data_IF_543236625387
#
_entry.id   IF_543236625387
#
_cell.length_a   1.000
_cell.length_b   1.000
_cell.length_c   1.000
_cell.angle_alpha   90.00
_cell.angle_beta   90.00
_cell.angle_gamma   90.00
#
_symmetry.space_group_name_H-M   'P 1'
#
loop_
_entity.id
_entity.type
_entity.pdbx_description
1 polymer ?
#
# COMPACT_ATOMS: atom_id res chain seq x y z
N UNK A 1 -3.59 -27.37 -10.24
CA UNK A 1 -2.62 -26.30 -10.06
C UNK A 1 -2.33 -26.29 -8.41
N UNK A 2 -0.93 -25.57 -8.44
CA UNK A 2 -0.19 -25.77 -7.34
C UNK A 2 -1.16 -23.99 -6.72
N UNK A 3 -0.77 -23.64 -5.76
CA UNK A 3 -0.85 -22.54 -4.87
C UNK A 3 -0.79 -21.39 -5.42
N UNK A 4 1.13 -21.40 -5.71
CA UNK A 4 1.63 -20.39 -6.58
C UNK A 4 0.96 -19.68 -7.99
N UNK A 5 0.60 -20.59 -8.79
CA UNK A 5 -0.18 -20.74 -9.94
C UNK A 5 -1.68 -20.15 -9.96
N UNK A 6 -2.16 -20.76 -8.66
CA UNK A 6 -3.28 -19.84 -8.35
C UNK A 6 -3.17 -18.12 -8.19
N UNK A 7 -2.21 -17.80 -7.18
CA UNK A 7 -1.74 -16.80 -6.85
C UNK A 7 -1.03 -15.94 -8.18
N UNK A 8 -0.63 -16.29 -8.92
CA UNK A 8 -0.19 -15.77 -10.35
C UNK A 8 -0.92 -15.55 -10.90
N UNK A 9 -2.77 -16.45 -11.17
CA UNK A 9 -3.78 -15.76 -11.74
C UNK A 9 -4.31 -14.88 -11.13
N UNK A 10 -4.56 -14.68 -9.86
CA UNK A 10 -5.35 -13.64 -8.45
C UNK A 10 -4.62 -12.07 -8.74
N UNK A 11 -3.17 -12.36 -9.04
CA UNK A 11 -2.41 -10.81 -9.39
C UNK A 11 -2.86 -10.84 -11.06
N UNK A 12 -2.92 -11.65 -11.53
CA UNK A 12 -3.48 -10.60 -12.81
C UNK A 12 -4.25 -10.09 -13.08
N UNK A 13 -5.39 -11.01 -12.67
CA UNK A 13 -7.00 -10.21 -12.53
C UNK A 13 -7.02 -9.27 -11.77
N UNK A 14 -6.32 -8.91 -10.27
CA UNK A 14 -6.03 -7.77 -9.96
C UNK A 14 -5.62 -6.75 -10.69
N UNK A 15 -4.39 -7.06 -11.61
CA UNK A 15 -3.97 -5.94 -12.03
C UNK A 15 -4.66 -4.98 -13.18
N UNK A 16 -5.73 -5.95 -13.78
CA UNK A 16 -6.62 -5.08 -14.56
C UNK A 16 -8.17 -4.65 -13.74
N UNK A 17 -8.05 -4.99 -12.47
CA UNK A 17 -9.43 -4.61 -11.52
C UNK A 17 -9.07 -3.03 -11.77
N UNK A 18 -10.40 -2.12 -11.69
CA UNK A 18 -10.57 -1.32 -10.97
C UNK A 18 -10.08 -0.99 -9.12
N UNK A 19 -9.45 0.09 -8.80
CA UNK A 19 -10.26 -0.05 -7.60
C UNK A 19 -10.94 0.16 -7.13
N UNK A 20 -11.05 -1.11 -5.69
CA UNK A 20 -12.58 -0.86 -4.89
C UNK A 20 -13.31 0.40 -4.28
N UNK A 21 -12.17 1.33 -3.93
CA UNK A 21 -12.87 2.61 -3.28
C UNK A 21 -13.98 3.32 -4.40
N UNK A 22 -12.94 3.54 -5.41
CA UNK A 22 -13.70 4.60 -6.75
C UNK A 22 -15.25 3.53 -7.16
N UNK A 23 -15.32 2.53 -7.01
CA UNK A 23 -16.55 2.09 -7.41
C UNK A 23 -17.31 2.33 -6.47
N UNK A 24 -17.19 2.03 -5.25
CA UNK A 24 -17.66 2.34 -3.91
C UNK A 24 -18.47 4.38 -3.82
N UNK A 25 -17.28 4.35 -4.66
CA UNK A 25 -17.82 6.32 -4.40
C UNK A 25 -18.58 6.88 -5.67
N UNK A 26 -18.42 5.66 -6.82
CA UNK A 26 -19.60 6.12 -7.77
C UNK A 26 -21.06 5.75 -7.53
N UNK A 27 -21.50 4.83 -6.46
CA UNK A 27 -22.38 4.34 -6.09
C UNK A 27 -23.26 5.16 -5.27
N UNK A 28 -22.39 6.07 -4.53
CA UNK A 28 -23.14 7.28 -3.49
C UNK A 28 -23.61 8.62 -4.23
N UNK A 29 -25.02 8.70 -3.90
CA UNK A 29 -25.38 10.21 -4.23
C UNK A 29 -25.29 11.35 -3.57
N UNK A 30 -24.55 12.21 -4.41
CA UNK A 30 -23.71 13.09 -3.37
C UNK A 30 -24.44 14.43 -3.32
N UNK A 31 -25.89 14.61 -3.25
CA UNK A 31 -26.40 15.59 -3.43
C UNK A 31 -27.32 16.29 -1.79
N UNK A 32 -26.40 16.44 -1.03
CA UNK A 32 -26.01 18.02 -1.44
C UNK A 32 -24.53 18.81 -0.82
N UNK A 33 -23.42 17.58 -1.05
CA UNK A 33 -22.06 18.49 -1.36
C UNK A 33 -21.75 19.38 -1.92
N UNK A 34 -22.57 19.83 -3.04
CA UNK A 34 -21.87 20.88 -4.45
C UNK A 34 -21.68 21.95 -3.70
N UNK A 35 -21.77 22.55 -2.00
CA UNK A 35 -21.69 23.70 -1.46
C UNK A 35 -20.00 23.69 -0.94
N UNK A 36 -19.25 22.69 -0.66
CA UNK A 36 -18.35 22.67 0.12
C UNK A 36 -17.38 21.90 -1.15
N UNK A 37 -17.07 22.57 -2.07
CA UNK A 37 -15.97 22.24 -3.05
C UNK A 37 -14.65 22.55 -2.86
N UNK A 38 -14.43 23.93 -2.00
CA UNK A 38 -13.49 24.51 -1.36
C UNK A 38 -12.29 24.36 -0.48
N UNK A 39 -12.64 22.99 0.03
CA UNK A 39 -12.31 22.29 1.01
C UNK A 39 -10.95 21.47 0.53
N UNK A 40 -9.64 21.67 -0.21
CA UNK A 40 -8.77 21.33 -0.72
C UNK A 40 -7.93 21.51 0.43
N UNK A 41 -7.12 20.07 0.27
CA UNK A 41 -5.93 20.14 1.46
C UNK A 41 -5.27 20.95 1.14
N UNK A 42 -4.12 21.73 1.52
CA UNK A 42 -2.90 21.73 1.12
C UNK A 42 -2.04 20.69 0.54
N UNK A 43 -1.48 20.76 -0.78
CA UNK A 43 -0.43 19.98 -1.19
C UNK A 43 0.47 20.05 -0.07
N UNK A 44 1.47 21.23 0.64
CA UNK A 44 2.13 21.20 1.72
C UNK A 44 1.78 20.67 3.20
N UNK A 45 0.61 20.08 2.95
CA UNK A 45 0.15 19.86 4.46
C UNK A 45 0.44 17.94 3.82
N UNK A 46 -0.47 17.88 2.73
CA UNK A 46 -0.24 16.70 2.68
C UNK A 46 1.16 16.01 2.42
N UNK A 47 2.31 17.06 2.27
CA UNK A 47 3.56 15.97 1.68
C UNK A 47 4.14 16.13 3.10
N UNK A 48 3.92 17.25 4.43
CA UNK A 48 4.09 17.16 5.27
C UNK A 48 3.67 15.89 6.08
N UNK A 49 2.59 15.52 6.05
CA UNK A 49 1.87 14.42 6.27
C UNK A 49 2.45 13.62 5.91
N UNK A 50 2.67 13.05 4.65
CA UNK A 50 3.47 12.04 3.79
C UNK A 50 4.61 11.53 4.77
N UNK A 51 5.83 12.64 4.59
CA UNK A 51 6.94 12.64 5.19
C UNK A 51 7.09 12.03 6.53
N UNK A 52 6.37 12.68 6.73
CA UNK A 52 5.92 12.23 8.63
C UNK A 52 5.89 10.89 9.20
N UNK A 53 4.37 10.67 8.12
CA UNK A 53 4.17 8.70 7.51
C UNK A 53 4.81 8.19 7.82
N UNK A 54 5.96 8.46 6.80
CA UNK A 54 7.14 7.46 6.03
C UNK A 54 8.31 7.45 7.68
N UNK A 55 8.52 8.36 8.25
CA UNK A 55 9.06 7.86 9.22
C UNK A 55 8.58 7.10 10.20
N UNK A 56 7.25 7.56 10.25
CA UNK A 56 6.41 6.76 11.54
C UNK A 56 6.57 5.34 11.19
N UNK A 57 6.02 5.36 9.91
CA UNK A 57 4.93 3.77 9.21
C UNK A 57 6.37 2.32 9.28
N UNK A 58 7.63 2.96 9.42
CA UNK A 58 8.95 2.09 9.44
C UNK A 58 8.58 1.54 10.48
N UNK A 59 8.96 2.58 11.40
CA UNK A 59 9.34 2.63 12.65
C UNK A 59 8.32 1.57 13.57
N UNK A 60 7.17 1.57 13.22
CA UNK A 60 5.70 1.17 13.50
C UNK A 60 6.00 -0.11 13.14
N UNK A 61 6.13 -0.69 11.81
CA UNK A 61 6.51 -1.88 10.93
C UNK A 61 7.08 -2.50 12.07
N UNK A 62 6.27 -3.62 13.46
CA UNK A 62 7.75 -3.98 14.30
C UNK A 62 7.41 -5.60 14.01
N UNK A 63 8.75 -6.25 13.56
CA UNK A 63 9.10 -7.47 12.77
C UNK A 63 8.33 -8.35 13.95
N UNK A 64 8.19 -8.65 15.60
CA UNK A 64 8.36 -9.35 16.51
C UNK A 64 6.81 -9.93 16.68
N UNK A 65 5.58 -9.30 15.86
CA UNK A 65 4.36 -9.58 15.69
C UNK A 65 4.40 -10.36 14.87
N UNK A 66 4.89 -10.44 13.17
CA UNK A 66 5.23 -10.87 12.58
C UNK A 66 6.39 -12.25 12.29
N UNK A 67 7.61 -12.58 13.43
CA UNK A 67 8.14 -13.47 13.63
C UNK A 67 7.60 -14.64 15.11
N UNK A 68 6.10 -14.06 15.76
CA UNK A 68 5.77 -14.45 16.79
C UNK A 68 4.42 -15.33 16.53
N UNK A 69 3.60 -14.62 15.17
CA UNK A 69 2.78 -15.28 14.95
C UNK A 69 3.57 -16.61 13.33
N UNK A 70 4.36 -15.99 13.07
CA UNK A 70 5.17 -17.23 12.05
C UNK A 70 6.52 -18.73 12.92
N UNK A 71 6.30 -18.03 14.20
CA UNK A 71 7.10 -18.79 15.29
C UNK A 71 8.75 -18.88 14.81
N UNK A 72 9.09 -18.19 14.55
CA UNK A 72 10.56 -17.77 13.75
C UNK A 72 11.03 -16.82 14.49
N UNK A 73 12.59 -16.87 14.41
CA UNK A 73 13.26 -16.17 15.71
C UNK A 73 14.09 -15.11 14.20
N UNK A 74 14.12 -14.83 13.19
CA UNK A 74 14.55 -14.26 12.31
C UNK A 74 13.81 -14.44 10.95
N UNK A 75 13.27 -12.69 10.38
CA UNK A 75 12.80 -12.65 9.34
C UNK A 75 12.95 -12.98 7.92
N UNK A 76 14.16 -13.26 8.12
CA UNK A 76 14.96 -13.66 6.77
C UNK A 76 14.62 -15.17 6.42
N UNK A 77 14.15 -15.74 7.82
CA UNK A 77 13.39 -17.66 7.61
C UNK A 77 12.15 -17.34 6.54
N UNK A 78 11.28 -16.29 6.52
CA UNK A 78 10.16 -15.98 6.15
C UNK A 78 10.77 -16.07 4.08
N UNK A 79 11.65 -15.63 4.04
CA UNK A 79 12.03 -15.55 2.70
C UNK A 79 12.24 -16.84 1.83
N UNK A 80 12.27 -17.94 2.40
CA UNK A 80 12.04 -19.24 1.83
C UNK A 80 10.99 -20.19 2.24
N UNK A 81 10.23 -19.20 3.36
CA UNK A 81 8.84 -20.11 3.60
C UNK A 81 8.05 -20.13 2.06
N UNK A 82 6.86 -21.29 2.63
CA UNK A 82 5.95 -21.12 1.66
C UNK A 82 5.28 -20.02 1.24
N UNK A 83 4.84 -19.88 0.17
CA UNK A 83 4.23 -18.66 -0.01
C UNK A 83 2.78 -18.64 0.46
N UNK A 84 2.07 -19.66 0.69
CA UNK A 84 1.00 -19.93 2.01
C UNK A 84 0.91 -19.35 2.98
N UNK A 85 2.17 -19.78 3.57
CA UNK A 85 2.05 -19.20 4.85
C UNK A 85 2.57 -17.63 5.20
N UNK A 86 3.27 -16.85 3.79
CA UNK A 86 3.18 -15.71 3.74
C UNK A 86 2.06 -15.10 3.59
N UNK A 87 1.29 -15.38 3.00
CA UNK A 87 0.15 -15.18 2.63
C UNK A 87 -0.76 -15.06 3.68
N UNK A 88 -0.88 -16.24 4.41
CA UNK A 88 -1.68 -16.28 5.81
C UNK A 88 -1.04 -15.01 7.06
N UNK A 89 -0.09 -14.69 6.98
CA UNK A 89 0.96 -13.49 8.44
C UNK A 89 0.05 -12.31 7.42
N UNK A 90 0.25 -12.21 6.43
CA UNK A 90 0.04 -11.07 5.22
C UNK A 90 -1.62 -10.94 5.74
N UNK A 91 -2.19 -11.89 5.47
CA UNK A 91 -4.06 -11.86 6.16
C UNK A 91 -4.25 -11.34 7.12
N UNK A 92 -3.66 -11.80 8.23
CA UNK A 92 -3.58 -11.36 9.82
C UNK A 92 -3.16 -9.84 9.86
N UNK A 93 -1.99 -9.35 9.25
CA UNK A 93 -1.44 -7.71 9.42
C UNK A 93 -2.92 -7.42 8.29
N UNK A 94 -3.37 -7.63 7.30
CA UNK A 94 -4.29 -6.55 6.63
C UNK A 94 -5.50 -6.50 7.28
N UNK A 95 -6.32 -7.79 8.02
CA UNK A 95 -7.63 -7.68 8.82
C UNK A 95 -7.55 -6.53 9.95
N UNK A 96 -6.78 -6.95 10.39
CA UNK A 96 -6.03 -5.96 11.90
C UNK A 96 -5.96 -4.26 11.25
N UNK A 97 -4.96 -4.23 9.91
CA UNK A 97 -5.45 -2.78 9.50
C UNK A 97 -6.42 -2.53 9.44
N UNK A 98 -7.59 -3.24 8.27
CA UNK A 98 -8.71 -2.97 8.16
C UNK A 98 -9.56 -2.34 9.12
N UNK A 99 -9.03 -3.02 10.34
CA UNK A 99 -10.04 -3.14 11.45
C UNK A 99 -9.45 -1.45 12.69
N UNK A 100 -8.38 -1.67 12.62
CA UNK A 100 -8.09 -0.22 13.06
C UNK A 100 -8.42 0.87 11.90
N UNK A 101 -8.74 0.98 10.88
CA UNK A 101 -9.24 2.09 9.53
C UNK A 101 -10.57 1.99 10.00
N UNK A 102 -11.37 1.36 10.25
CA UNK A 102 -12.52 1.12 10.21
C UNK A 102 -12.81 1.97 11.34
N UNK A 103 -12.32 2.09 12.64
CA UNK A 103 -11.89 2.43 13.69
C UNK A 103 -11.93 4.06 13.94
N UNK A 104 -10.90 4.40 12.89
CA UNK A 104 -10.33 5.58 13.26
C UNK A 104 -11.45 6.27 12.09
N UNK A 105 -11.58 5.77 10.66
CA UNK A 105 -13.05 6.06 10.18
C UNK A 105 -14.36 6.72 10.67
N UNK A 106 -14.38 6.04 11.64
CA UNK A 106 -15.63 5.87 12.60
C UNK A 106 -15.49 7.32 13.36
N UNK A 107 -13.81 7.47 14.23
CA UNK A 107 -14.34 8.34 15.14
C UNK A 107 -13.88 9.60 14.52
N UNK A 108 -13.15 9.48 13.49
CA UNK A 108 -13.18 11.10 13.13
C UNK A 108 -13.77 11.55 12.10
N UNK A 109 -14.68 10.93 11.61
CA UNK A 109 -16.27 11.11 10.55
C UNK A 109 -16.81 11.25 11.65
N UNK A 110 -16.78 10.83 12.83
CA UNK A 110 -18.26 11.58 13.84
C UNK A 110 -17.60 12.81 13.84
N UNK A 111 -16.47 13.47 13.91
CA UNK A 111 -16.19 14.82 14.18
C UNK A 111 -16.41 16.10 13.26
N UNK A 112 -16.72 15.35 12.20
CA UNK A 112 -16.50 16.34 11.01
C UNK A 112 -15.54 16.81 10.51
N UNK A 113 -15.11 18.29 9.81
CA UNK A 113 -14.40 18.67 9.70
C UNK A 113 -12.99 18.71 10.47
N UNK A 114 -13.48 18.54 11.91
CA UNK A 114 -12.05 19.00 12.63
C UNK A 114 -11.23 17.35 12.59
N UNK A 115 -12.31 16.03 12.68
CA UNK A 115 -11.36 15.12 12.41
C UNK A 115 -10.63 14.89 10.77
N UNK A 116 -10.97 15.29 10.17
CA UNK A 116 -10.34 15.17 8.99
C UNK A 116 -8.35 15.92 8.68
N UNK A 117 -8.71 16.64 9.60
CA UNK A 117 -6.97 16.88 9.88
C UNK A 117 -6.55 16.37 10.22
N UNK A 118 -6.52 15.32 11.42
CA UNK A 118 -6.33 13.94 12.24
C UNK A 118 -5.94 13.14 11.24
N UNK A 119 -7.32 12.74 10.41
CA UNK A 119 -7.55 11.64 9.99
C UNK A 119 -6.44 11.20 9.08
N UNK A 120 -6.10 11.99 8.00
CA UNK A 120 -5.51 12.19 7.05
C UNK A 120 -3.98 11.68 7.26
N UNK A 121 -3.13 12.29 8.36
CA UNK A 121 -1.55 11.55 8.68
C UNK A 121 -2.04 10.68 9.08
N UNK A 122 -2.86 9.77 9.77
CA UNK A 122 -2.85 8.67 11.22
C UNK A 122 -3.50 7.77 10.26
N UNK A 123 -3.99 7.73 9.00
CA UNK A 123 -4.45 6.73 8.05
C UNK A 123 -3.20 6.65 6.94
N UNK A 124 -2.46 7.59 6.56
CA UNK A 124 -1.24 7.27 5.90
C UNK A 124 -0.65 6.67 6.70
N UNK A 125 -0.04 7.05 7.79
CA UNK A 125 0.41 6.18 8.89
C UNK A 125 0.30 5.05 8.28
N UNK A 126 -1.14 4.79 8.81
CA UNK A 126 -1.47 3.11 9.38
C UNK A 126 -1.31 2.33 7.76
N UNK A 127 -1.63 2.83 6.60
CA UNK A 127 -1.21 2.83 5.36
C UNK A 127 0.29 2.19 4.68
N UNK A 128 1.12 3.25 5.35
CA UNK A 128 2.70 2.78 5.02
C UNK A 128 2.91 1.73 5.86
N UNK A 129 2.32 1.60 7.30
CA UNK A 129 2.78 0.52 8.24
C UNK A 129 2.36 -0.62 7.51
N UNK A 130 1.34 -0.87 7.02
CA UNK A 130 0.35 -2.20 6.75
C UNK A 130 1.07 -2.75 5.50
N UNK A 131 1.79 -1.61 4.44
CA UNK A 131 2.95 -1.82 3.43
C UNK A 131 4.22 -2.68 4.24
N UNK A 132 4.61 -2.14 4.87
CA UNK A 132 6.34 -3.09 5.55
C UNK A 132 5.62 -3.53 6.12
N UNK A 133 4.38 -4.34 7.28
CA UNK A 133 4.15 -5.21 7.71
C UNK A 133 4.52 -6.08 6.83
N UNK A 134 3.54 -6.13 5.63
CA UNK A 134 3.28 -7.18 4.77
C UNK A 134 4.46 -7.40 3.99
N UNK A 135 5.69 -6.12 4.12
CA UNK A 135 6.92 -6.51 3.54
C UNK A 135 7.42 -7.91 3.84
N UNK A 136 7.40 -7.10 5.36
CA UNK A 136 8.50 -8.78 6.42
C UNK A 136 7.82 -10.03 6.19
N UNK A 137 5.74 -10.03 6.23
CA UNK A 137 5.44 -11.34 5.74
C UNK A 137 6.37 -12.24 5.21
N UNK A 138 6.87 -11.54 3.98
CA UNK A 138 7.31 -12.13 2.53
C UNK A 138 8.87 -12.51 2.92
N UNK A 139 9.32 -12.03 3.83
CA UNK A 139 11.08 -12.04 4.33
C UNK A 139 11.61 -10.53 3.44
N UNK A 140 10.98 -9.56 3.11
CA UNK A 140 11.54 -8.25 2.60
C UNK A 140 11.67 -7.77 3.55
N UNK A 141 12.60 -7.51 4.37
CA UNK A 141 12.68 -6.15 5.49
C UNK A 141 13.53 -4.79 4.40
N UNK A 142 12.63 -3.74 4.19
CA UNK A 142 12.48 -2.90 3.77
C UNK A 142 12.94 -1.62 4.64
N UNK A 143 14.73 -1.46 4.81
CA UNK A 143 15.14 -0.67 5.14
C UNK A 143 15.84 0.81 4.20
N UNK A 144 15.94 1.74 5.51
CA UNK A 144 16.24 2.95 4.37
C UNK A 144 15.61 3.21 3.61
N UNK A 145 16.08 4.22 2.43
CA UNK A 145 15.46 5.26 1.35
C UNK A 145 15.36 4.24 0.12
N UNK A 146 15.88 2.89 0.06
CA UNK A 146 15.60 1.74 -0.82
C UNK A 146 14.28 1.13 -0.48
N UNK A 147 13.79 0.60 0.59
CA UNK A 147 12.77 0.16 1.29
C UNK A 147 11.48 0.98 0.78
N UNK A 148 12.02 2.45 1.27
CA UNK A 148 10.70 3.56 1.20
C UNK A 148 10.36 3.68 -0.51
N UNK A 149 11.43 3.63 -0.72
CA UNK A 149 10.94 3.46 -2.32
C UNK A 149 9.88 2.86 -2.65
N UNK A 150 10.27 1.66 -2.73
CA UNK A 150 9.46 0.36 -2.81
C UNK A 150 7.84 0.88 -2.46
N UNK A 151 7.85 1.08 -0.79
CA UNK A 151 6.77 1.24 -0.37
C UNK A 151 5.94 2.02 -0.93
N UNK A 152 6.63 3.59 -1.05
CA UNK A 152 5.67 4.87 -1.51
C UNK A 152 5.04 4.65 -3.19
N UNK A 153 6.03 3.50 -4.33
CA UNK A 153 5.04 2.95 -5.37
C UNK A 153 4.22 2.27 -5.08
N UNK A 154 4.02 0.94 -4.00
CA UNK A 154 2.90 -0.11 -3.20
C UNK A 154 2.11 1.07 -3.41
N UNK A 155 2.35 2.33 -2.27
CA UNK A 155 0.96 3.21 -1.93
C UNK A 155 0.50 4.10 -3.09
N UNK A 156 1.00 4.72 -4.22
CA UNK A 156 0.92 4.86 -5.00
C UNK A 156 -0.03 4.26 -5.87
N UNK A 157 0.10 2.78 -6.06
CA UNK A 157 -0.59 1.82 -6.29
C UNK A 157 -1.97 1.55 -5.86
N UNK A 158 -2.10 1.93 -4.45
CA UNK A 158 -3.35 1.18 -3.73
C UNK A 158 -4.02 3.02 -3.58
N UNK A 159 -3.20 3.90 -3.88
CA UNK A 159 -4.03 5.43 -4.19
C UNK A 159 -4.27 5.65 -5.30
N UNK A 160 -4.61 4.93 -6.24
CA UNK A 160 -5.06 4.95 -7.64
C UNK A 160 -6.12 5.20 -7.87
N UNK A 161 -7.06 6.44 -8.08
CA UNK A 161 -8.41 6.18 -8.10
C UNK A 161 -9.59 5.61 -9.20
N UNK A 162 -8.40 5.48 -10.39
CA UNK A 162 -8.64 5.02 -11.87
C UNK A 162 -8.05 3.61 -12.48
N UNK A 163 -8.32 2.89 -12.67
CA UNK A 163 -7.56 1.83 -13.54
C UNK A 163 -6.56 2.09 -14.56
N UNK A 164 -6.66 3.40 -15.09
CA UNK A 164 -5.44 4.04 -15.87
C UNK A 164 -4.46 5.00 -14.66
N UNK A 165 -4.80 5.20 -13.93
CA UNK A 165 -3.67 5.62 -12.55
C UNK A 165 -3.06 4.29 -11.70
N UNK A 166 -4.05 3.08 -11.73
CA UNK A 166 -3.16 1.75 -11.81
C UNK A 166 -2.07 1.58 -12.02
N UNK A 167 -2.12 1.21 -13.45
CA UNK A 167 -1.33 0.84 -14.60
C UNK A 167 -0.78 2.03 -14.60
N UNK A 168 -0.23 3.08 -14.53
CA UNK A 168 0.89 4.22 -14.47
C UNK A 168 1.81 3.82 -13.26
N UNK A 169 0.65 3.35 -11.84
CA UNK A 169 1.20 3.13 -10.63
C UNK A 169 2.34 1.59 -11.03
N UNK A 170 1.69 1.01 -11.15
CA UNK A 170 2.00 -0.56 -11.80
C UNK A 170 3.69 -0.28 -12.16
N UNK A 171 3.56 0.02 -13.31
CA UNK A 171 4.71 0.59 -14.29
C UNK A 171 6.16 1.10 -13.42
N UNK A 172 5.99 1.68 -12.59
CA UNK A 172 6.80 2.47 -11.16
C UNK A 172 7.29 1.17 -10.66
N UNK A 173 6.54 0.03 -10.37
CA UNK A 173 7.58 -1.19 -10.00
C UNK A 173 8.10 -1.65 -10.65
N UNK A 174 8.31 -1.64 -12.02
CA UNK A 174 8.83 -2.49 -13.07
C UNK A 174 10.18 -2.44 -12.79
N UNK A 175 10.82 -1.27 -12.84
CA UNK A 175 12.15 -1.47 -12.56
C UNK A 175 12.69 -2.03 -11.64
N UNK A 176 12.27 -2.01 -10.37
CA UNK A 176 12.20 -3.27 -9.22
C UNK A 176 12.33 -4.16 -9.44
N UNK A 177 11.56 -4.73 -10.38
CA UNK A 177 11.12 -6.55 -10.68
C UNK A 177 11.73 -6.67 -11.06
N UNK A 178 12.74 -5.76 -12.30
CA UNK A 178 13.55 -6.34 -13.60
C UNK A 178 14.83 -6.47 -12.53
N UNK A 179 14.92 -5.50 -11.64
CA UNK A 179 16.37 -5.89 -10.85
C UNK A 179 16.42 -7.22 -9.85
N UNK A 180 15.02 -7.21 -9.73
CA UNK A 180 15.15 -8.80 -8.58
C UNK A 180 15.35 -9.93 -9.68
N UNK A 181 15.41 -9.80 -10.97
CA UNK A 181 15.17 -11.07 -12.12
C UNK A 181 17.06 -11.16 -11.96
N UNK A 182 18.07 -10.37 -11.76
CA UNK A 182 19.24 -10.25 -11.62
C UNK A 182 20.19 -10.29 -10.12
N UNK A 183 19.44 -9.80 -9.51
CA UNK A 183 19.89 -9.88 -8.17
C UNK A 183 19.16 -10.00 -7.13
N UNK A 184 19.30 -10.45 -5.93
CA UNK A 184 18.35 -10.84 -4.66
C UNK A 184 18.41 -9.40 -4.17
N UNK A 185 16.99 -9.24 -3.02
CA UNK A 185 16.95 -8.27 -2.23
C UNK A 185 18.12 -7.43 -1.88
N UNK A 186 18.77 -8.57 -0.84
CA UNK A 186 20.06 -7.90 -0.61
C UNK A 186 20.90 -7.35 -1.30
N UNK A 187 21.61 -7.93 -2.12
CA UNK A 187 22.23 -7.29 -3.28
C UNK A 187 21.76 -6.12 -3.68
N UNK A 188 20.28 -5.81 -3.98
CA UNK A 188 19.65 -4.41 -4.32
C UNK A 188 20.30 -3.60 -3.64
N UNK A 189 19.76 -3.55 -2.13
CA UNK A 189 19.96 -2.75 -0.83
C UNK A 189 21.43 -2.67 -0.78
N UNK A 190 22.31 -3.23 -1.08
CA UNK A 190 23.71 -2.88 -1.01
C UNK A 190 24.00 -2.30 -2.16
N UNK A 191 24.06 -2.90 -3.02
CA UNK A 191 24.65 -2.09 -4.53
C UNK A 191 23.83 -0.73 -5.24
N UNK A 192 22.66 -0.68 -5.23
CA UNK A 192 21.57 0.34 -6.27
C UNK A 192 21.49 1.54 -5.86
N UNK A 193 21.53 2.05 -4.92
CA UNK A 193 20.96 3.77 -5.05
C UNK A 193 22.07 4.40 -3.90
N UNK A 194 23.13 4.26 -3.60
CA UNK A 194 23.93 5.42 -3.52
C UNK A 194 24.07 6.46 -3.99
N UNK A 195 23.98 6.56 -4.92
CA UNK A 195 23.98 7.86 -6.21
C UNK A 195 23.03 8.60 -6.39
N UNK A 196 21.19 8.38 -6.36
CA UNK A 196 20.27 9.13 -6.94
C UNK A 196 19.29 9.34 -5.82
N UNK A 197 19.42 8.07 -4.78
CA UNK A 197 17.92 7.87 -4.09
C UNK A 197 17.26 8.48 -3.69
N UNK A 198 18.21 9.65 -2.64
CA UNK A 198 16.93 11.51 -2.13
C UNK A 198 16.42 11.65 -2.84
N UNK A 199 16.99 12.82 -4.28
CA UNK A 199 16.24 13.56 -5.03
C UNK A 199 15.20 12.58 -5.56
N UNK A 200 15.40 11.39 -6.15
CA UNK A 200 14.70 10.62 -6.69
C UNK A 200 13.10 10.48 -5.69
N UNK A 201 13.90 10.04 -4.40
CA UNK A 201 12.89 9.93 -3.34
C UNK A 201 11.89 11.42 -3.01
N UNK A 202 12.46 12.27 -2.97
CA UNK A 202 11.78 13.90 -3.00
C UNK A 202 11.09 13.64 -3.82
N UNK A 203 11.00 13.55 -5.53
CA UNK A 203 10.11 13.62 -6.81
C UNK A 203 8.94 12.87 -6.19
N UNK A 204 9.14 11.78 -5.81
CA UNK A 204 8.07 10.34 -6.00
C UNK A 204 7.19 10.74 -4.90
N UNK A 205 7.99 11.90 -3.27
CA UNK A 205 7.37 12.17 -2.63
C UNK A 205 5.97 13.14 -3.15
N UNK A 206 6.89 14.24 -3.22
CA UNK A 206 6.00 15.18 -4.47
C UNK A 206 4.89 14.85 -5.23
N UNK A 207 5.34 13.64 -6.11
CA UNK A 207 4.47 13.25 -7.35
C UNK A 207 2.69 12.95 -6.33
N UNK A 208 3.17 11.83 -5.50
CA UNK A 208 2.65 11.23 -4.16
C UNK A 208 1.27 12.14 -3.77
N UNK A 209 2.00 13.46 -2.93
CA UNK A 209 1.59 13.87 -2.35
C UNK A 209 0.05 14.98 -3.06
N UNK A 210 0.84 15.17 -4.44
CA UNK A 210 -0.22 16.22 -5.35
C UNK A 210 -1.37 15.22 -5.64
N UNK A 211 -0.82 13.78 -5.80
CA UNK A 211 -1.90 12.77 -6.64
C UNK A 211 -2.74 12.53 -5.22
N UNK A 212 -2.24 12.30 -3.97
CA UNK A 212 -3.30 12.20 -3.23
C UNK A 212 -3.80 13.97 -2.87
N UNK A 213 -3.32 14.63 -2.70
CA UNK A 213 -4.30 15.88 -2.80
C UNK A 213 -5.65 16.17 -3.45
N UNK A 214 -5.59 15.67 -4.65
CA UNK A 214 -7.10 15.21 -5.67
C UNK A 214 -7.89 14.35 -5.09
N UNK A 215 -7.11 13.28 -4.97
CA UNK A 215 -7.81 12.26 -4.54
C UNK A 215 -8.50 11.49 -3.43
N UNK A 216 -7.54 12.32 -2.09
CA UNK A 216 -7.97 12.53 -0.97
C UNK A 216 -8.97 13.41 -0.70
N UNK A 217 -9.08 14.44 -1.11
CA UNK A 217 -9.95 15.78 -1.51
C UNK A 217 -11.59 14.85 -1.36
N UNK A 218 -11.56 14.03 -3.13
CA UNK A 218 -12.53 13.44 -3.43
C UNK A 218 -13.37 12.18 -2.15
N UNK A 219 -12.36 11.91 -1.81
CA UNK A 219 -12.79 10.54 -0.97
C UNK A 219 -13.17 11.35 0.72
N UNK A 220 -12.73 12.23 1.24
CA UNK A 220 -13.12 13.31 2.31
C UNK A 220 -14.55 13.98 2.38
N UNK A 221 -15.17 14.19 0.85
CA UNK A 221 -16.19 15.28 0.72
C UNK A 221 -17.57 14.52 1.32
N UNK A 222 -17.26 13.41 0.97
CA UNK A 222 -18.68 12.44 1.73
C UNK A 222 -18.79 12.64 3.07
N UNK A 223 -17.47 12.89 4.19
CA UNK A 223 -17.54 12.26 5.28
C UNK A 223 -18.29 13.66 6.39
N UNK A 224 -18.79 14.72 5.71
CA UNK A 224 -18.95 16.19 6.44
C UNK A 224 -20.02 16.08 7.49
N UNK A 225 -21.14 15.72 7.17
CA UNK A 225 -22.60 15.51 7.65
C UNK A 225 -22.16 14.47 9.02
N UNK A 226 -21.95 14.64 10.60
CA UNK A 226 -22.13 13.97 11.76
C UNK A 226 -22.92 12.76 11.65
N UNK A 227 -22.19 12.05 12.21
CA UNK A 227 -23.17 10.96 12.34
C UNK A 227 -23.32 9.64 10.97
N UNK A 228 -23.29 10.90 9.93
CA UNK A 228 -23.52 10.05 8.26
C UNK A 228 -21.86 9.91 8.41
N UNK A 229 -20.99 10.67 8.66
CA UNK A 229 -19.99 10.94 8.12
C UNK A 229 -18.69 9.96 9.47
N UNK A 230 -19.94 9.49 10.47
CA UNK A 230 -18.90 8.34 10.84
C UNK A 230 -18.91 7.04 10.31
N UNK A 231 -20.27 6.37 9.97
CA UNK A 231 -20.28 5.40 9.34
C UNK A 231 -19.54 5.42 7.79
N UNK A 232 -19.90 6.22 7.21
CA UNK A 232 -18.70 6.75 6.13
C UNK A 232 -17.82 6.76 5.54
N UNK A 233 -17.43 7.41 6.85
CA UNK A 233 -15.46 7.33 7.39
C UNK A 233 -14.93 6.25 7.55
N UNK A 234 -15.74 5.24 8.49
CA UNK A 234 -15.20 3.94 8.72
C UNK A 234 -15.23 3.39 7.65
N UNK A 235 -16.14 3.11 6.60
CA UNK A 235 -15.81 2.63 5.32
C UNK A 235 -15.23 2.70 4.24
N UNK A 236 -15.49 3.99 4.11
CA UNK A 236 -14.25 4.86 3.15
C UNK A 236 -12.88 4.54 3.80
N UNK A 237 -11.96 4.54 4.64
CA UNK A 237 -10.94 4.23 5.56
C UNK A 237 -10.67 2.67 5.75
N UNK A 238 -11.84 2.03 6.05
CA UNK A 238 -11.43 0.47 5.82
C UNK A 238 -11.55 0.07 4.46
N UNK A 239 -12.01 0.50 3.59
CA UNK A 239 -12.35 0.10 2.18
C UNK A 239 -10.61 0.41 1.67
N UNK A 240 -9.97 1.71 1.66
CA UNK A 240 -8.76 2.07 1.16
C UNK A 240 -7.48 1.29 1.78
N UNK A 241 -7.89 1.06 3.41
CA UNK A 241 -6.38 0.13 3.72
C UNK A 241 -6.81 -1.20 3.21
N UNK A 242 -8.04 -1.71 2.68
CA UNK A 242 -8.51 -2.66 2.20
C UNK A 242 -7.63 -2.94 0.82
N UNK A 243 -7.33 -2.07 0.17
CA UNK A 243 -6.62 -1.85 -1.49
C UNK A 243 -5.15 -1.53 -1.08
N UNK A 244 -5.02 -1.11 0.21
CA UNK A 244 -3.49 -1.26 0.31
C UNK A 244 -2.87 -2.19 0.91
N UNK A 245 -3.39 -2.80 1.48
CA UNK A 245 -3.20 -4.47 2.15
C UNK A 245 -3.33 -5.47 0.70
N UNK A 246 -4.13 -5.77 0.09
CA UNK A 246 -3.99 -6.37 -1.48
C UNK A 246 -2.74 -5.87 -2.47
N UNK A 247 -2.26 -4.32 -2.58
CA UNK A 247 -1.43 -3.90 -3.55
C UNK A 247 0.04 -4.23 -2.66
N UNK A 248 -0.49 -4.18 -1.64
CA UNK A 248 1.29 -4.55 -0.64
C UNK A 248 1.19 -6.18 -1.33
N UNK A 249 0.50 -6.80 -0.29
CA UNK A 249 0.02 -8.32 -0.61
C UNK A 249 0.69 -8.81 -2.27
N UNK A 250 0.15 -8.28 -3.37
CA UNK A 250 0.06 -8.74 -4.81
C UNK A 250 1.43 -8.40 -5.12
N UNK A 251 2.05 -6.78 -4.58
CA UNK A 251 3.33 -6.63 -5.19
C UNK A 251 4.44 -7.87 -4.36
N UNK A 252 4.15 -8.02 -3.25
CA UNK A 252 5.09 -9.07 -2.47
C UNK A 252 5.24 -10.20 -3.04
N UNK A 253 4.06 -10.68 -3.41
CA UNK A 253 4.10 -12.22 -4.04
C UNK A 253 4.75 -11.82 -5.48
N UNK A 254 4.87 -10.98 -6.06
CA UNK A 254 5.90 -10.56 -7.49
C UNK A 254 6.83 -10.97 -7.04
N UNK A 255 7.66 -10.18 -6.22
CA UNK A 255 8.66 -9.85 -5.56
C UNK A 255 9.37 -11.37 -4.99
N UNK A 256 8.55 -11.93 -4.46
CA UNK A 256 8.41 -13.62 -3.72
C UNK A 256 8.87 -14.41 -5.11
N UNK A 257 7.66 -14.22 -5.92
CA UNK A 257 7.79 -15.60 -7.28
C UNK A 257 9.10 -15.58 -7.72
N UNK A 258 9.65 -13.85 -8.01
CA UNK A 258 10.59 -13.88 -8.89
C UNK A 258 12.19 -14.10 -8.26
N UNK A 259 12.14 -14.48 -7.08
CA UNK A 259 13.22 -15.03 -5.97
C UNK A 259 12.95 -16.33 -5.47
N UNK A 260 11.97 -17.32 -5.68
CA UNK A 260 12.01 -18.47 -4.80
C UNK A 260 11.53 -19.54 -5.38
N UNK A 261 9.98 -19.00 -6.49
CA UNK A 261 9.63 -19.85 -6.75
C UNK A 261 10.19 -21.38 -7.73
N UNK A 262 11.13 -21.39 -7.49
CA UNK A 262 11.38 -23.18 -7.99
C UNK A 262 11.32 -23.10 -9.54
N UNK A 263 10.58 -23.96 -10.12
CA UNK A 263 10.79 -24.09 -11.57
C UNK A 263 9.57 -22.61 -11.91
N UNK A 264 8.08 -23.07 -10.99
CA UNK A 264 6.96 -21.93 -11.20
C UNK A 264 7.21 -20.77 -11.26
N UNK A 265 8.85 -20.21 -10.62
CA UNK A 265 9.34 -19.13 -10.69
C UNK A 265 10.18 -19.00 -11.58
N UNK A 266 10.86 -19.84 -12.07
CA UNK A 266 11.77 -19.43 -13.22
C UNK A 266 10.86 -19.19 -14.42
N UNK A 267 9.41 -20.33 -13.99
CA UNK A 267 8.06 -19.73 -15.41
C UNK A 267 7.83 -18.32 -15.47
N UNK A 268 7.59 -18.03 -13.80
CA UNK A 268 6.80 -17.14 -13.66
C UNK A 268 7.93 -16.04 -14.77
N UNK A 269 9.44 -15.94 -13.97
CA UNK A 269 10.11 -14.86 -14.71
C UNK A 269 10.28 -14.79 -16.25
N UNK A 270 9.98 -16.10 -16.67
CA UNK A 270 10.35 -16.32 -18.68
C UNK A 270 8.96 -15.58 -19.03
N UNK A 271 7.89 -15.99 -18.23
CA UNK A 271 6.74 -15.31 -18.89
C UNK A 271 6.14 -13.90 -18.26
N UNK A 272 7.51 -13.17 -17.47
CA UNK A 272 6.54 -11.93 -17.04
C UNK A 272 7.00 -10.92 -18.02
N UNK A 273 6.38 -10.19 -18.52
CA UNK A 273 6.11 -9.05 -19.51
C UNK A 273 5.96 -7.74 -18.45
N UNK A 274 6.84 -6.78 -18.48
CA UNK A 274 6.60 -5.90 -17.39
C UNK A 274 5.31 -5.30 -18.59
N UNK A 275 4.49 -4.92 -18.39
CA UNK A 275 3.05 -4.00 -19.01
C UNK A 275 3.90 -2.92 -18.41
#
# INVERSE_FOLDING_TARGET
MSYEQQQIKAIQSWQGQSPKLSSMLMGLALTPAAKLVDLVVPEAALHAALEASCKVGEKLANPDAVLKQAGISHIGELFYADMKLCDSLADTAHDRAIAMAAAEGGVTGATGLIGIAVDVPTLMTLALRTIYQTALCYGFELKGEEGRHVVLRVFSVASANSLKEKEAALVSLVAIKQMLQQQTWAQIQQAAFATMGKEALMVALKDLAGQLGINLTKRKALNIVPLVGAAVGAAVNASFIKDVGWAARRTFQEMWLLQHGGDIGHQYRLSYVPQ
#
